data_IF_944339899535
#
_entry.id   IF_944339899535
#
_cell.length_a   1.000
_cell.length_b   1.000
_cell.length_c   1.000
_cell.angle_alpha   90.00
_cell.angle_beta   90.00
_cell.angle_gamma   90.00
#
_symmetry.space_group_name_H-M   'P 1'
#
loop_
_entity.id
_entity.type
_entity.pdbx_description
1 polymer ?
#
# COMPACT_ATOMS: atom_id res chain seq x y z
N UNK A 1 26.03 24.90 -5.70
CA UNK A 1 25.14 25.90 -4.91
C UNK A 1 25.64 27.51 -5.42
N UNK A 2 26.33 27.86 -6.03
CA UNK A 2 26.05 29.30 -6.88
C UNK A 2 24.94 29.57 -7.85
N UNK A 3 24.90 28.53 -8.59
CA UNK A 3 23.96 28.80 -9.70
C UNK A 3 22.34 29.09 -9.14
N UNK A 4 22.09 28.34 -7.77
CA UNK A 4 20.68 28.88 -7.25
C UNK A 4 20.89 30.03 -6.56
N UNK A 5 21.94 30.71 -6.42
CA UNK A 5 21.93 32.21 -5.73
C UNK A 5 21.58 33.47 -6.80
N UNK A 6 21.68 32.71 -8.03
CA UNK A 6 21.81 33.73 -9.28
C UNK A 6 20.71 33.50 -10.36
N UNK A 7 19.68 32.54 -9.91
CA UNK A 7 18.23 32.37 -10.39
C UNK A 7 18.78 31.84 -11.91
N UNK A 8 19.37 31.24 -11.98
CA UNK A 8 20.09 30.44 -13.13
C UNK A 8 18.69 29.12 -12.94
N UNK A 9 18.13 29.10 -14.11
CA UNK A 9 17.56 27.58 -14.38
C UNK A 9 18.32 26.70 -14.04
N UNK A 10 18.31 25.66 -13.13
CA UNK A 10 18.97 24.11 -12.46
C UNK A 10 18.78 23.64 -13.51
N UNK A 11 17.92 23.06 -14.45
CA UNK A 11 17.98 22.51 -15.56
C UNK A 11 18.97 22.45 -16.04
N UNK A 12 19.56 23.58 -16.32
CA UNK A 12 20.62 23.40 -16.87
C UNK A 12 22.13 23.57 -16.63
N UNK A 13 22.20 23.60 -15.20
CA UNK A 13 23.39 23.79 -14.33
C UNK A 13 24.11 21.67 -14.36
N UNK A 14 25.24 21.62 -14.84
CA UNK A 14 26.12 20.68 -14.41
C UNK A 14 26.24 20.16 -15.99
N UNK A 15 26.89 18.80 -15.39
CA UNK A 15 27.27 17.80 -17.13
C UNK A 15 26.13 16.93 -16.71
N UNK A 16 25.16 16.52 -18.08
CA UNK A 16 24.81 15.74 -18.52
C UNK A 16 24.92 14.16 -18.24
N UNK A 17 25.01 13.27 -17.17
CA UNK A 17 25.67 11.94 -17.08
C UNK A 17 25.18 11.03 -17.09
N UNK A 18 25.17 9.45 -17.73
CA UNK A 18 24.56 8.41 -17.91
C UNK A 18 24.65 7.70 -16.61
N UNK A 19 23.80 7.89 -15.44
CA UNK A 19 24.05 6.82 -14.40
C UNK A 19 24.40 5.67 -14.92
N UNK A 20 25.06 4.62 -14.29
CA UNK A 20 25.52 3.00 -14.63
C UNK A 20 24.06 2.40 -13.60
N UNK A 21 23.81 0.92 -14.57
CA UNK A 21 22.80 0.25 -14.05
C UNK A 21 22.81 0.12 -12.43
N UNK A 22 24.16 0.20 -11.62
CA UNK A 22 24.23 -0.11 -10.61
C UNK A 22 24.40 1.46 -9.67
N UNK A 23 23.88 1.98 -10.24
CA UNK A 23 23.39 3.34 -9.43
C UNK A 23 21.99 2.90 -8.42
N UNK A 24 22.04 2.77 -7.34
CA UNK A 24 20.40 2.71 -6.57
C UNK A 24 19.62 3.84 -7.00
N UNK A 25 18.13 3.21 -7.54
CA UNK A 25 17.67 4.05 -7.56
C UNK A 25 17.44 4.83 -8.84
N UNK A 26 18.50 4.25 -9.39
CA UNK A 26 18.53 5.25 -10.99
C UNK A 26 17.35 4.81 -11.95
N UNK A 27 17.31 5.77 -13.22
CA UNK A 27 16.60 4.91 -14.49
C UNK A 27 16.69 3.78 -14.68
N UNK A 28 17.79 3.13 -14.91
CA UNK A 28 18.62 2.38 -15.38
C UNK A 28 18.39 0.66 -14.09
N UNK A 29 18.34 1.05 -13.17
CA UNK A 29 18.18 0.03 -12.17
C UNK A 29 16.82 -0.57 -12.02
N UNK A 30 15.96 0.69 -12.56
CA UNK A 30 14.48 0.58 -12.29
C UNK A 30 14.23 0.20 -13.26
N UNK A 31 14.57 0.09 -14.32
CA UNK A 31 14.58 -0.86 -15.60
C UNK A 31 14.77 -1.75 -15.62
N UNK A 32 16.07 -2.04 -15.37
CA UNK A 32 16.46 -3.87 -14.72
C UNK A 32 15.22 -4.28 -13.93
N UNK A 33 15.26 -4.34 -12.68
CA UNK A 33 14.41 -4.80 -12.12
C UNK A 33 12.65 -4.95 -12.68
N UNK A 34 12.37 -4.27 -13.25
CA UNK A 34 10.72 -4.13 -14.16
C UNK A 34 11.47 -5.47 -14.96
N UNK A 35 12.26 -5.67 -15.53
CA UNK A 35 12.16 -6.57 -16.71
C UNK A 35 12.85 -7.99 -15.98
N UNK A 36 13.40 -7.68 -14.81
CA UNK A 36 13.28 -9.05 -13.89
C UNK A 36 12.02 -9.80 -13.86
N UNK A 37 11.43 -8.62 -13.11
CA UNK A 37 9.90 -8.98 -12.78
C UNK A 37 8.65 -9.07 -14.08
N UNK A 38 9.23 -8.89 -14.46
CA UNK A 38 8.61 -9.40 -16.17
C UNK A 38 8.99 -10.95 -16.30
N UNK A 39 10.23 -11.27 -16.17
CA UNK A 39 10.80 -12.39 -16.64
C UNK A 39 10.66 -13.19 -15.31
N UNK A 40 10.05 -12.93 -14.72
CA UNK A 40 9.52 -14.15 -13.06
C UNK A 40 8.01 -14.45 -13.85
N UNK A 41 7.19 -13.19 -13.95
CA UNK A 41 6.03 -13.42 -14.53
C UNK A 41 5.73 -14.10 -15.84
N UNK A 42 6.86 -14.13 -16.95
CA UNK A 42 6.31 -14.86 -17.81
C UNK A 42 6.70 -16.27 -17.63
N UNK A 43 7.53 -16.47 -17.16
CA UNK A 43 7.91 -17.94 -16.32
C UNK A 43 6.72 -18.61 -15.88
N UNK A 44 6.17 -17.88 -14.80
CA UNK A 44 5.46 -18.35 -13.59
C UNK A 44 4.06 -18.47 -13.67
N UNK A 45 3.93 -17.38 -14.73
CA UNK A 45 2.55 -16.97 -15.01
C UNK A 45 2.13 -15.82 -14.36
N UNK A 46 0.87 -14.91 -14.17
CA UNK A 46 0.38 -14.11 -13.80
C UNK A 46 0.24 -14.07 -12.40
N UNK A 47 0.31 -13.04 -11.37
CA UNK A 47 0.11 -13.08 -9.89
C UNK A 47 -1.62 -13.62 -9.73
N UNK A 48 -1.23 -14.27 -8.40
CA UNK A 48 -2.69 -14.51 -8.60
C UNK A 48 -3.35 -13.60 -6.63
N UNK A 49 -2.08 -13.25 -5.99
CA UNK A 49 -2.31 -12.35 -5.13
C UNK A 49 -1.46 -11.26 -4.99
N UNK A 50 -2.23 -10.02 -4.72
CA UNK A 50 -1.82 -8.62 -4.41
C UNK A 50 -1.48 -8.20 -2.72
N UNK A 51 -0.52 -8.12 -2.46
CA UNK A 51 -0.79 -7.98 -0.42
C UNK A 51 -0.27 -6.74 -0.53
N UNK A 52 -0.42 -5.94 0.25
CA UNK A 52 -0.19 -4.44 0.93
C UNK A 52 0.37 -4.33 2.37
N UNK A 53 1.25 -4.36 2.77
CA UNK A 53 1.91 -3.97 4.39
C UNK A 53 1.76 -2.31 4.53
N UNK A 54 0.94 -1.56 5.68
CA UNK A 54 1.47 -0.81 5.80
C UNK A 54 2.43 -0.74 7.28
N UNK A 55 3.34 -0.08 7.72
CA UNK A 55 3.78 0.01 8.86
C UNK A 55 2.92 0.79 10.13
N UNK A 56 3.06 0.12 11.18
CA UNK A 56 2.00 0.85 12.20
C UNK A 56 3.02 1.45 13.04
N UNK A 57 2.83 2.82 13.33
CA UNK A 57 3.45 3.23 14.15
C UNK A 57 3.50 2.98 15.57
N UNK A 58 2.34 2.36 15.67
CA UNK A 58 1.92 1.86 17.43
C UNK A 58 2.54 0.13 17.70
N UNK A 59 3.23 -0.01 17.29
CA UNK A 59 3.94 -1.71 17.47
C UNK A 59 4.56 -1.54 18.59
N UNK A 60 4.37 -2.35 19.74
CA UNK A 60 5.29 -1.99 20.85
C UNK A 60 6.30 -2.12 20.94
N UNK A 61 7.10 -3.04 19.81
CA UNK A 61 8.61 -2.76 19.65
C UNK A 61 9.07 -1.42 18.58
N UNK A 62 8.42 -0.67 18.58
CA UNK A 62 8.76 0.60 17.99
C UNK A 62 8.54 1.23 19.56
N UNK A 63 7.02 1.63 19.88
CA UNK A 63 6.78 2.72 20.99
C UNK A 63 7.55 2.24 22.53
N UNK A 64 8.06 1.40 22.42
CA UNK A 64 8.64 0.91 23.55
C UNK A 64 10.27 1.79 23.52
N UNK A 65 10.59 1.90 22.66
CA UNK A 65 12.28 2.31 22.33
C UNK A 65 12.11 3.93 22.05
N UNK A 66 10.94 4.49 22.04
CA UNK A 66 10.71 5.99 21.62
C UNK A 66 10.96 6.94 23.27
N UNK A 67 11.80 7.92 22.89
CA UNK A 67 12.16 8.35 24.00
C UNK A 67 10.80 9.69 24.17
N UNK A 68 10.17 9.84 25.53
CA UNK A 68 9.24 11.02 25.87
C UNK A 68 9.06 12.19 24.90
N UNK A 69 7.84 12.45 24.42
CA UNK A 69 7.78 13.47 23.45
C UNK A 69 8.39 13.19 22.23
N UNK A 70 8.50 12.07 21.83
CA UNK A 70 9.08 11.56 20.33
C UNK A 70 7.73 10.60 19.70
N UNK A 71 8.36 10.88 18.37
CA UNK A 71 6.91 10.01 17.96
C UNK A 71 7.63 9.04 16.65
N UNK A 72 7.31 8.08 16.33
CA UNK A 72 7.53 7.13 15.36
C UNK A 72 8.40 8.00 13.98
N UNK A 73 7.90 9.03 13.49
CA UNK A 73 8.60 9.92 11.96
C UNK A 73 9.20 10.42 13.06
N UNK A 74 10.14 10.55 14.22
CA UNK A 74 11.33 11.21 14.66
C UNK A 74 12.22 9.75 14.76
N UNK A 75 12.13 8.33 14.69
CA UNK A 75 12.97 7.36 14.79
C UNK A 75 12.94 6.51 13.39
N UNK A 76 12.67 7.29 12.09
CA UNK A 76 13.12 6.26 10.75
C UNK A 76 14.14 5.17 10.76
N UNK A 77 15.07 5.47 11.82
CA UNK A 77 15.99 3.76 11.79
C UNK A 77 15.31 3.39 12.18
N UNK A 78 14.40 3.22 13.60
CA UNK A 78 14.10 1.92 14.25
C UNK A 78 12.73 1.75 13.93
N UNK A 79 11.93 2.42 12.92
CA UNK A 79 10.57 2.07 12.52
C UNK A 79 11.25 1.24 11.11
N UNK A 80 12.32 1.35 10.17
CA UNK A 80 12.71 0.95 8.94
C UNK A 80 13.03 -0.67 9.69
N UNK A 81 13.70 -0.51 10.85
CA UNK A 81 14.42 -2.34 11.03
C UNK A 81 12.79 -2.97 11.62
N UNK A 82 12.45 -2.33 12.52
CA UNK A 82 11.30 -2.95 12.87
C UNK A 82 10.00 -3.21 12.00
N UNK A 83 9.51 -2.63 10.91
CA UNK A 83 8.91 -2.63 9.43
C UNK A 83 9.66 -4.43 9.13
N UNK A 84 11.29 -4.24 8.66
CA UNK A 84 11.74 -5.27 7.63
C UNK A 84 11.64 -6.79 8.43
N UNK A 85 11.77 -6.54 9.74
CA UNK A 85 11.73 -7.76 10.55
C UNK A 85 10.04 -7.99 10.63
N UNK A 86 8.95 -7.24 10.39
CA UNK A 86 7.99 -8.31 10.31
C UNK A 86 7.58 -8.40 8.54
N UNK A 87 8.14 -7.51 7.74
CA UNK A 87 8.04 -7.69 6.58
C UNK A 87 8.73 -9.09 6.08
N UNK A 88 9.64 -9.58 6.59
CA UNK A 88 10.49 -10.73 6.75
C UNK A 88 9.88 -12.07 7.10
N UNK A 89 8.88 -11.67 8.14
CA UNK A 89 7.92 -12.51 9.04
C UNK A 89 6.78 -12.73 8.05
N UNK A 90 6.17 -12.03 7.66
CA UNK A 90 4.61 -11.89 6.34
C UNK A 90 5.80 -12.51 5.38
N UNK A 91 6.67 -12.29 4.66
CA UNK A 91 7.39 -13.39 3.39
C UNK A 91 7.36 -14.01 4.00
N UNK A 92 7.84 -15.02 5.36
CA UNK A 92 7.89 -16.17 5.68
C UNK A 92 7.07 -17.14 5.90
N UNK A 93 5.78 -16.22 6.25
CA UNK A 93 4.23 -16.96 6.34
C UNK A 93 3.73 -17.19 5.25
N UNK A 94 4.20 -16.21 3.81
CA UNK A 94 3.33 -16.51 2.37
C UNK A 94 4.24 -17.74 2.21
N UNK A 95 5.43 -17.75 2.05
CA UNK A 95 5.99 -18.39 1.14
C UNK A 95 6.33 -19.84 1.89
N UNK A 96 6.69 -19.96 2.76
CA UNK A 96 7.39 -20.86 3.78
C UNK A 96 6.28 -21.92 4.82
N UNK A 97 5.29 -21.18 5.47
CA UNK A 97 4.21 -21.75 6.04
C UNK A 97 2.86 -21.86 5.05
N UNK A 98 3.19 -21.21 3.56
CA UNK A 98 2.44 -21.50 2.79
C UNK A 98 0.30 -21.03 3.32
N UNK A 99 0.18 -20.11 3.96
CA UNK A 99 -0.83 -19.40 4.56
C UNK A 99 -1.72 -19.55 3.65
N UNK A 100 -1.54 -18.86 1.74
CA UNK A 100 -2.47 -18.99 0.85
C UNK A 100 -2.39 -20.06 0.01
N UNK A 101 -1.42 -21.47 0.62
CA UNK A 101 -0.88 -22.41 -0.61
C UNK A 101 0.54 -22.19 -0.77
N UNK A 102 1.24 -23.27 -1.59
CA UNK A 102 2.07 -22.96 -2.28
C UNK A 102 2.55 -21.88 -3.41
N UNK A 103 3.54 -20.73 -3.03
CA UNK A 103 3.91 -19.69 -3.74
C UNK A 103 5.23 -20.46 -4.36
N UNK A 104 4.70 -20.21 -6.15
CA UNK A 104 5.74 -20.37 -7.03
C UNK A 104 6.86 -19.40 -7.16
N UNK A 105 6.44 -18.30 -6.58
CA UNK A 105 6.97 -17.15 -6.91
C UNK A 105 7.02 -15.93 -6.52
N UNK A 106 7.53 -15.07 -5.49
CA UNK A 106 6.85 -13.65 -5.40
C UNK A 106 7.81 -12.74 -5.45
N UNK A 107 7.36 -11.21 -5.71
CA UNK A 107 8.09 -9.87 -6.17
C UNK A 107 7.33 -9.03 -5.10
N UNK A 108 8.03 -8.27 -4.63
CA UNK A 108 8.24 -7.05 -3.66
C UNK A 108 9.01 -6.43 -3.39
N UNK A 109 7.94 -4.81 -3.26
CA UNK A 109 8.77 -3.45 -3.13
C UNK A 109 8.53 -3.11 -2.56
N UNK A 110 9.44 -2.27 -1.38
CA UNK A 110 8.97 -1.32 -0.44
C UNK A 110 9.40 0.08 -1.10
N UNK A 111 8.17 1.20 -0.22
CA UNK A 111 7.67 2.30 -0.46
C UNK A 111 8.07 3.00 0.93
N UNK A 112 8.66 4.32 1.15
CA UNK A 112 8.43 4.97 2.05
C UNK A 112 7.44 6.04 1.33
N UNK A 113 6.21 6.42 2.16
CA UNK A 113 5.17 7.16 2.35
C UNK A 113 5.57 8.65 3.04
N UNK A 114 5.08 9.58 2.13
CA UNK A 114 5.59 11.15 2.81
C UNK A 114 5.88 11.43 4.05
N UNK A 115 5.06 10.59 4.94
CA UNK A 115 5.05 10.90 6.54
C UNK A 115 6.04 9.53 6.80
N UNK A 116 6.86 8.81 6.07
CA UNK A 116 7.95 8.49 6.59
C UNK A 116 7.93 6.55 6.87
N UNK A 117 6.79 6.52 6.57
CA UNK A 117 6.68 5.16 7.37
C UNK A 117 6.48 4.10 6.11
N UNK A 118 7.55 3.09 5.95
CA UNK A 118 7.19 2.25 4.97
C UNK A 118 6.25 1.49 4.75
N UNK A 119 5.80 1.25 3.71
CA UNK A 119 4.81 0.05 3.02
C UNK A 119 4.97 -0.92 2.06
N UNK A 120 5.25 -2.27 1.67
CA UNK A 120 5.39 -2.76 1.07
C UNK A 120 4.24 -3.57 0.18
N UNK A 121 4.67 -3.53 -0.94
CA UNK A 121 3.69 -4.29 -2.22
C UNK A 121 4.34 -5.81 -2.53
N UNK A 122 3.32 -6.68 -1.97
CA UNK A 122 3.61 -7.54 -2.38
C UNK A 122 3.41 -9.07 -3.42
N UNK A 123 3.34 -8.77 -4.74
CA UNK A 123 2.99 -10.08 -5.78
C UNK A 123 3.02 -11.50 -5.25
N UNK A 124 2.13 -12.68 -5.06
CA UNK A 124 2.20 -13.83 -5.13
C UNK A 124 1.65 -14.48 -6.29
N UNK A 125 2.85 -15.77 -6.51
CA UNK A 125 1.76 -16.24 -7.64
C UNK A 125 2.18 -17.82 -7.20
N UNK A 126 0.54 -18.44 -7.40
CA UNK A 126 0.74 -19.55 -6.51
C UNK A 126 0.49 -20.72 -7.70
N UNK A 127 1.24 -21.65 -6.79
CA UNK A 127 0.77 -23.43 -7.11
C UNK A 127 -0.65 -23.77 -8.10
N UNK A 128 -0.68 -24.19 -8.84
CA UNK A 128 -1.50 -24.27 -10.40
C UNK A 128 -2.89 -25.11 -9.28
N UNK A 129 -2.11 -25.97 -8.04
CA UNK A 129 -3.39 -26.36 -7.56
C UNK A 129 -4.03 -25.65 -6.41
N UNK A 130 -3.17 -24.45 -5.76
CA UNK A 130 -3.75 -23.82 -4.94
C UNK A 130 -3.90 -22.62 -5.05
N UNK A 131 -4.39 -22.71 -6.91
CA UNK A 131 -5.07 -20.90 -6.78
C UNK A 131 -6.43 -21.16 -6.69
N UNK A 132 -7.40 -19.81 -6.21
CA UNK A 132 -8.55 -19.69 -5.91
C UNK A 132 -9.05 -20.05 -7.19
N UNK A 133 -10.43 -20.63 -7.06
CA UNK A 133 -11.38 -20.56 -8.46
C UNK A 133 -12.48 -20.64 -8.31
N UNK A 134 -12.70 -20.94 -7.11
CA UNK A 134 -14.19 -20.34 -6.60
C UNK A 134 -14.59 -19.51 -5.94
N UNK A 135 -15.41 -18.73 -5.74
CA UNK A 135 -16.13 -18.04 -4.44
C UNK A 135 -15.69 -18.43 -3.16
N UNK A 136 -15.76 -19.51 -2.86
CA UNK A 136 -15.44 -20.36 -1.72
C UNK A 136 -13.85 -20.18 -1.31
N UNK A 137 -13.35 -20.54 -2.59
CA UNK A 137 -11.95 -19.99 -2.42
C UNK A 137 -11.35 -19.26 -2.02
N UNK A 138 -11.92 -18.39 -2.49
CA UNK A 138 -11.75 -16.45 -2.45
C UNK A 138 -12.24 -16.12 -1.08
N UNK A 139 -13.26 -16.34 -0.46
CA UNK A 139 -13.76 -16.16 1.23
C UNK A 139 -12.57 -16.98 2.04
N UNK A 140 -12.46 -17.67 1.90
CA UNK A 140 -11.41 -18.75 2.58
C UNK A 140 -9.91 -17.47 3.11
N UNK A 141 -9.73 -16.80 2.13
CA UNK A 141 -8.49 -16.25 2.09
C UNK A 141 -8.80 -14.39 2.12
N UNK A 142 -9.97 -14.17 1.32
CA UNK A 142 -9.86 -12.26 2.17
C UNK A 142 -11.49 -12.29 2.31
N UNK A 143 -11.56 -11.82 3.46
CA UNK A 143 -12.55 -11.14 3.85
C UNK A 143 -12.77 -9.55 3.80
N UNK A 144 -13.82 -8.96 3.28
CA UNK A 144 -14.46 -7.55 3.37
C UNK A 144 -15.63 -7.03 4.29
N UNK A 145 -15.65 -7.44 5.72
CA UNK A 145 -16.65 -7.35 6.15
C UNK A 145 -16.18 -7.09 7.59
N UNK A 146 -16.95 -6.45 8.52
CA UNK A 146 -16.52 -6.25 9.68
C UNK A 146 -16.47 -7.30 10.60
N UNK A 147 -15.30 -7.82 11.00
CA UNK A 147 -15.57 -8.94 12.33
C UNK A 147 -16.74 -8.37 13.25
N UNK A 148 -17.38 -9.78 13.71
CA UNK A 148 -18.27 -9.70 15.19
C UNK A 148 -17.16 -9.55 16.24
N UNK A 149 -17.37 -8.40 16.90
CA UNK A 149 -17.13 -7.87 18.03
C UNK A 149 -16.95 -9.15 19.32
N UNK A 150 -17.98 -9.37 19.57
CA UNK A 150 -18.46 -10.67 20.74
C UNK A 150 -17.18 -11.64 20.45
N UNK A 151 -17.00 -12.06 19.32
CA UNK A 151 -16.56 -13.86 18.60
C UNK A 151 -14.96 -13.25 18.94
N UNK A 152 -14.68 -12.12 18.17
CA UNK A 152 -13.50 -12.28 17.74
C UNK A 152 -12.94 -10.43 17.64
N UNK A 153 -12.80 -9.81 18.94
CA UNK A 153 -13.03 -8.70 19.51
C UNK A 153 -11.55 -7.88 19.08
N UNK A 154 -9.87 -8.69 18.95
CA UNK A 154 -8.98 -8.43 18.88
C UNK A 154 -8.91 -8.02 16.80
N UNK A 155 -9.28 -8.66 16.55
CA UNK A 155 -9.62 -8.71 14.81
C UNK A 155 -10.49 -7.57 14.62
N UNK A 156 -11.46 -7.14 15.25
CA UNK A 156 -12.77 -5.99 15.48
C UNK A 156 -12.48 -4.62 15.47
N UNK A 157 -10.92 -4.81 16.79
CA UNK A 157 -10.58 -3.37 16.75
C UNK A 157 -9.00 -3.36 15.69
N UNK A 158 -8.61 -4.20 15.37
CA UNK A 158 -7.93 -3.90 14.20
C UNK A 158 -8.48 -3.67 12.96
N UNK A 159 -9.56 -3.96 12.71
CA UNK A 159 -9.93 -3.82 11.17
C UNK A 159 -10.81 -2.56 11.60
N UNK A 160 -11.56 -2.09 12.80
CA UNK A 160 -12.06 -0.77 12.70
C UNK A 160 -10.85 0.31 12.88
N UNK A 161 -9.59 0.68 12.98
CA UNK A 161 -8.69 1.18 13.56
C UNK A 161 -7.75 1.24 11.91
N UNK A 162 -7.58 0.06 11.49
CA UNK A 162 -6.57 0.39 10.35
C UNK A 162 -7.15 0.00 8.92
N UNK A 163 -8.62 -0.71 8.79
CA UNK A 163 -8.85 -1.88 7.73
C UNK A 163 -10.19 -0.67 7.51
N UNK A 164 -10.83 0.03 7.48
CA UNK A 164 -11.32 1.07 6.69
C UNK A 164 -11.10 2.09 6.36
N UNK A 165 -12.07 2.42 4.92
CA UNK A 165 -11.59 3.34 4.24
C UNK A 165 -12.17 4.33 4.38
N UNK A 166 -11.35 5.79 4.25
CA UNK A 166 -12.54 6.82 4.68
C UNK A 166 -12.03 7.65 5.90
N UNK A 167 -13.08 8.57 6.03
CA UNK A 167 -13.55 9.24 5.67
C UNK A 167 -13.52 10.23 4.10
N UNK A 168 -14.74 10.12 3.39
CA UNK A 168 -14.13 10.30 1.71
C UNK A 168 -15.43 10.91 1.03
N UNK A 169 -15.37 11.33 -0.10
CA UNK A 169 -16.77 11.45 -0.84
C UNK A 169 -17.30 12.94 0.01
N UNK A 170 -18.90 13.17 -0.09
CA UNK A 170 -19.38 13.97 0.59
C UNK A 170 -19.10 14.27 1.64
N UNK A 171 -18.90 13.77 2.46
CA UNK A 171 -18.62 13.43 4.11
C UNK A 171 -16.75 14.10 4.12
N UNK A 172 -15.79 13.97 3.37
CA UNK A 172 -14.91 14.70 3.68
C UNK A 172 -14.15 14.83 2.10
N UNK A 173 -14.24 16.12 1.24
CA UNK A 173 -14.58 16.21 0.01
C UNK A 173 -12.62 16.40 -0.67
N UNK A 174 -12.00 16.90 1.18
CA UNK A 174 -10.41 16.72 0.87
C UNK A 174 -9.89 15.48 0.99
N UNK A 175 -10.25 14.62 0.77
CA UNK A 175 -9.35 13.57 1.58
C UNK A 175 -8.52 13.11 0.59
N UNK A 176 -7.20 12.21 0.69
CA UNK A 176 -6.38 12.56 -0.17
C UNK A 176 -6.88 11.48 -1.41
N UNK A 177 -7.52 10.37 -1.09
CA UNK A 177 -8.44 9.61 -2.48
C UNK A 177 -9.16 10.60 -3.24
N UNK A 178 -9.60 11.38 -2.84
CA UNK A 178 -10.24 11.88 -3.92
C UNK A 178 -9.95 12.85 -5.39
N UNK A 179 -10.79 12.27 -6.31
CA UNK A 179 -10.20 12.82 -7.54
C UNK A 179 -11.27 12.94 -8.46
N UNK A 180 -11.80 14.66 -9.19
CA UNK A 180 -13.18 15.29 -9.50
C UNK A 180 -14.21 14.57 -8.72
N UNK A 181 -14.07 14.87 -7.85
CA UNK A 181 -14.92 14.49 -6.56
C UNK A 181 -15.57 13.16 -6.60
N UNK A 182 -15.03 12.03 -6.78
CA UNK A 182 -15.24 10.93 -6.41
C UNK A 182 -14.20 10.07 -5.91
N UNK A 183 -14.08 9.04 -4.91
CA UNK A 183 -12.85 8.57 -5.04
C UNK A 183 -12.18 7.15 -5.33
N UNK A 184 -10.97 7.72 -5.79
CA UNK A 184 -10.33 7.16 -6.58
C UNK A 184 -10.37 5.45 -6.82
N UNK A 185 -10.31 4.81 -5.21
CA UNK A 185 -10.38 3.87 -4.72
C UNK A 185 -11.89 3.32 -5.28
N UNK A 186 -13.06 3.88 -5.32
CA UNK A 186 -14.32 3.48 -5.46
C UNK A 186 -14.62 2.78 -4.19
N UNK A 187 -14.71 3.75 -3.23
CA UNK A 187 -15.32 4.04 -1.75
C UNK A 187 -16.67 5.04 -1.56
N UNK A 188 -18.04 3.75 -1.01
CA UNK A 188 -18.06 3.38 -0.43
C UNK A 188 -18.39 2.22 -1.47
N UNK A 189 -17.84 0.67 -0.95
CA UNK A 189 -17.95 0.00 -2.12
C UNK A 189 -19.38 -0.82 -2.05
N UNK A 190 -20.77 -1.15 -3.51
CA UNK A 190 -21.31 -1.48 -3.25
C UNK A 190 -21.79 -3.32 -1.97
N UNK A 191 -22.85 -3.12 -1.89
CA UNK A 191 -22.95 -4.53 -0.77
C UNK A 191 -23.43 -5.34 -1.72
N UNK A 192 -23.02 -6.44 -1.79
CA UNK A 192 -23.06 -7.88 -2.28
C UNK A 192 -22.96 -9.20 -0.96
N UNK A 193 -23.95 -10.20 -1.69
CA UNK A 193 -24.45 -11.05 -0.76
C UNK A 193 -23.45 -12.16 -0.77
N UNK A 194 -22.58 -12.41 -1.69
CA UNK A 194 -22.07 -13.54 -2.58
C UNK A 194 -20.76 -12.81 -3.07
N UNK A 195 -19.55 -13.25 -2.91
CA UNK A 195 -18.59 -12.86 -3.63
C UNK A 195 -18.89 -13.23 -5.19
N UNK A 196 -18.43 -12.53 -6.08
CA UNK A 196 -18.75 -12.82 -7.65
C UNK A 196 -16.76 -12.88 -8.19
N UNK A 197 -16.82 -13.77 -8.95
CA UNK A 197 -15.19 -14.22 -9.68
C UNK A 197 -14.45 -13.30 -10.09
N UNK A 198 -15.58 -12.19 -11.09
CA UNK A 198 -14.39 -11.40 -11.24
C UNK A 198 -15.63 -10.56 -12.49
N UNK A 199 -15.37 -8.95 -11.70
CA UNK A 199 -15.41 -7.45 -13.00
C UNK A 199 -14.30 -6.81 -12.84
N UNK A 200 -14.20 -6.70 -13.96
CA UNK A 200 -13.23 -5.53 -14.16
C UNK A 200 -11.55 -5.97 -13.45
N UNK A 201 -11.64 -7.27 -13.68
CA UNK A 201 -9.61 -7.91 -13.36
C UNK A 201 -9.73 -7.91 -11.57
N UNK A 202 -10.74 -7.76 -11.04
CA UNK A 202 -10.57 -8.00 -9.39
C UNK A 202 -12.18 -8.67 -8.93
N UNK A 203 -12.43 -9.55 -7.56
CA UNK A 203 -13.29 -9.74 -7.39
C UNK A 203 -14.33 -9.21 -6.72
N UNK A 204 -15.44 -8.95 -6.74
CA UNK A 204 -16.63 -8.64 -5.94
C UNK A 204 -16.89 -9.04 -4.70
N UNK A 205 -15.91 -8.57 -3.38
CA UNK A 205 -15.99 -9.45 -2.76
C UNK A 205 -17.15 -9.39 -1.81
N UNK A 206 -18.10 -10.36 -0.76
CA UNK A 206 -19.05 -10.60 -0.12
C UNK A 206 -18.84 -9.29 0.97
N UNK A 207 -19.69 -8.76 0.95
CA UNK A 207 -19.75 -7.46 2.04
C UNK A 207 -21.49 -6.92 2.00
N UNK A 208 -21.93 -8.05 3.04
CA UNK A 208 -23.09 -7.78 3.26
C UNK A 208 -23.99 -6.43 4.30
N UNK A 209 -25.44 -6.35 3.56
CA UNK A 209 -25.77 -5.38 4.33
C UNK A 209 -26.42 -5.83 5.78
N UNK A 210 -25.95 -6.26 6.73
CA UNK A 210 -26.16 -7.36 7.74
C UNK A 210 -26.31 -6.05 8.72
N UNK A 211 -26.40 -4.79 8.84
CA UNK A 211 -26.67 -3.58 9.66
C UNK A 211 -25.81 -3.25 10.75
N UNK A 212 -24.74 -3.97 9.89
CA UNK A 212 -23.54 -3.66 11.47
C UNK A 212 -22.90 -2.41 10.66
N UNK A 213 -22.70 -1.32 11.84
CA UNK A 213 -22.16 -0.28 11.70
C UNK A 213 -20.59 0.11 12.57
N UNK A 214 -20.11 1.16 12.40
CA UNK A 214 -19.27 1.54 12.87
C UNK A 214 -19.27 2.74 13.18
N UNK A 215 -19.10 4.15 14.63
CA UNK A 215 -18.93 4.80 14.45
C UNK A 215 -17.72 5.28 14.97
N UNK A 216 -16.82 6.18 14.03
CA UNK A 216 -15.64 6.71 14.24
C UNK A 216 -15.56 8.28 13.90
N UNK A 217 -15.02 9.41 14.27
CA UNK A 217 -15.14 10.41 14.41
C UNK A 217 -16.52 11.55 13.25
N UNK A 218 -17.40 10.86 14.10
CA UNK A 218 -18.49 11.66 13.99
C UNK A 218 -19.05 10.49 11.86
N UNK A 219 -18.43 9.80 11.60
CA UNK A 219 -19.01 9.16 10.37
C UNK A 219 -19.29 7.35 10.97
N UNK A 220 -20.51 6.99 10.22
CA UNK A 220 -20.65 6.01 10.10
C UNK A 220 -20.22 5.17 8.91
N UNK A 221 -19.54 3.77 9.38
CA UNK A 221 -18.84 3.10 8.42
C UNK A 221 -19.83 1.72 8.69
N UNK A 222 -19.56 1.25 7.46
CA UNK A 222 -20.14 -0.08 7.11
C UNK A 222 -19.31 -1.49 6.47
N UNK A 223 -19.83 -2.18 5.91
CA UNK A 223 -19.06 -2.98 5.18
C UNK A 223 -18.51 -2.92 4.06
N UNK A 224 -19.37 -1.84 3.41
CA UNK A 224 -19.18 -1.18 2.56
C UNK A 224 -18.28 -0.12 2.30
N UNK A 225 -17.34 -0.42 3.23
CA UNK A 225 -15.83 0.57 3.83
C UNK A 225 -14.90 -0.10 3.89
N UNK A 226 -14.84 -1.93 3.95
CA UNK A 226 -13.83 -2.35 4.73
C UNK A 226 -12.98 -2.88 3.16
N UNK A 227 -11.81 -1.85 3.72
CA UNK A 227 -10.38 -2.58 3.12
C UNK A 227 -10.35 -4.49 3.21
N UNK A 228 -10.16 -5.26 1.88
CA UNK A 228 -10.44 -6.75 1.51
C UNK A 228 -9.07 -7.12 2.44
N UNK A 229 -9.15 -7.76 3.60
CA UNK A 229 -8.13 -8.49 4.37
C UNK A 229 -8.23 -9.77 4.88
N UNK A 230 -7.00 -10.35 4.89
CA UNK A 230 -7.08 -12.11 5.82
C UNK A 230 -6.85 -11.81 7.03
N UNK A 231 -7.84 -12.51 7.90
CA UNK A 231 -8.37 -12.38 9.23
C UNK A 231 -6.91 -12.52 10.32
N UNK A 232 -6.10 -14.41 9.68
CA UNK A 232 -4.86 -14.86 10.13
C UNK A 232 -3.88 -13.53 10.24
N UNK A 233 -3.75 -13.17 8.97
CA UNK A 233 -2.23 -12.00 8.89
C UNK A 233 -2.59 -10.83 9.70
N UNK A 234 -3.81 -10.32 9.34
CA UNK A 234 -4.17 -8.93 10.20
C UNK A 234 -4.40 -8.70 11.71
N UNK A 235 -4.70 -10.22 12.50
CA UNK A 235 -4.49 -9.83 13.74
C UNK A 235 -3.03 -10.91 14.15
N UNK A 236 -2.10 -11.25 13.58
CA UNK A 236 -0.74 -11.10 13.62
C UNK A 236 0.10 -10.44 13.52
N UNK A 237 -0.09 -9.40 12.73
CA UNK A 237 0.55 -8.21 12.22
C UNK A 237 0.21 -6.96 13.20
N UNK A 238 -1.02 -6.69 13.21
CA UNK A 238 -1.98 -6.01 13.55
C UNK A 238 -1.00 -3.94 13.11
N UNK A 239 -1.93 -4.49 11.78
CA UNK A 239 -1.85 -3.43 10.48
C UNK A 239 -2.21 -3.04 9.44
N UNK A 240 -2.43 -2.05 8.57
CA UNK A 240 -3.05 -2.07 7.77
C UNK A 240 -2.39 -2.99 6.56
N UNK A 241 -3.22 -4.29 6.46
CA UNK A 241 -2.62 -5.53 5.49
C UNK A 241 -4.11 -5.76 4.47
N UNK A 242 -3.76 -4.88 3.28
CA UNK A 242 -4.98 -5.61 2.29
C UNK A 242 -4.08 -6.65 1.92
N UNK A 243 -5.31 -7.44 1.13
CA UNK A 243 -5.39 -8.44 0.44
C UNK A 243 -6.45 -8.68 -0.55
N UNK A 244 -5.77 -8.55 -1.85
CA UNK A 244 -6.52 -8.73 -2.99
C UNK A 244 -6.28 -9.92 -4.33
N UNK A 245 -7.06 -10.70 -4.44
CA UNK A 245 -7.00 -11.89 -5.43
C UNK A 245 -6.89 -10.70 -6.94
N UNK A 246 -5.83 -10.83 -7.42
CA UNK A 246 -5.19 -10.72 -8.84
C UNK A 246 -5.60 -11.23 -9.58
N UNK A 247 -6.70 -11.55 -10.38
CA UNK A 247 -7.24 -12.04 -11.82
C UNK A 247 -7.05 -11.34 -12.81
N UNK A 248 -6.70 -10.62 -13.15
CA UNK A 248 -5.75 -10.01 -14.21
C UNK A 248 -3.69 -9.77 -14.22
N UNK A 249 -3.79 -9.12 -15.32
CA UNK A 249 -2.17 -8.76 -15.54
C UNK A 249 -2.45 -7.07 -14.83
N UNK A 250 -3.22 -6.59 -15.24
CA UNK A 250 -3.56 -5.58 -14.61
C UNK A 250 -2.82 -5.23 -13.00
N UNK A 251 -2.87 -5.77 -12.22
CA UNK A 251 -2.06 -5.92 -10.65
C UNK A 251 -0.81 -5.81 -11.32
N UNK A 252 -0.41 -6.79 -11.99
CA UNK A 252 1.22 -6.91 -12.59
C UNK A 252 1.93 -5.00 -12.30
N UNK A 253 0.77 -4.41 -13.84
CA UNK A 253 1.20 -3.06 -13.93
C UNK A 253 1.17 -1.54 -13.22
N UNK A 254 0.08 -2.28 -11.93
CA UNK A 254 -0.05 -1.71 -10.31
C UNK A 254 1.33 -1.41 -10.00
N UNK A 255 1.90 -2.53 -9.93
CA UNK A 255 3.00 -2.93 -9.13
C UNK A 255 4.48 -2.14 -9.50
N UNK A 256 4.19 -2.42 -10.88
CA UNK A 256 5.47 -1.59 -12.06
C UNK A 256 5.23 -0.18 -11.65
N UNK A 257 4.24 0.55 -11.90
CA UNK A 257 3.84 2.27 -11.39
C UNK A 257 4.70 2.22 -9.53
N UNK A 258 5.13 1.36 -8.99
CA UNK A 258 5.30 1.48 -7.60
C UNK A 258 7.21 0.92 -7.93
N UNK A 259 7.35 0.54 -9.14
CA UNK A 259 8.82 0.06 -9.29
C UNK A 259 9.51 1.11 -9.36
N UNK A 260 8.45 2.00 -11.07
CA UNK A 260 9.42 2.67 -11.57
C UNK A 260 9.13 4.20 -10.77
N UNK A 261 8.30 4.75 -9.83
CA UNK A 261 8.28 5.44 -9.09
C UNK A 261 9.24 6.15 -8.61
N UNK A 262 10.15 5.41 -8.40
CA UNK A 262 12.02 5.50 -7.60
C UNK A 262 11.54 6.43 -6.46
N UNK A 263 13.06 7.12 -5.98
CA UNK A 263 12.91 7.58 -4.58
C UNK A 263 11.96 8.97 -4.62
N UNK A 264 11.59 9.40 -4.05
CA UNK A 264 10.61 10.43 -3.82
C UNK A 264 11.62 11.93 -3.98
N UNK A 265 11.36 12.41 -4.94
CA UNK A 265 12.41 13.75 -5.08
C UNK A 265 12.22 14.64 -4.19
N UNK A 266 13.22 15.48 -3.53
CA UNK A 266 12.95 16.45 -2.50
C UNK A 266 13.44 17.16 -3.33
N UNK A 267 12.20 18.42 -3.34
CA UNK A 267 12.37 19.47 -3.52
C UNK A 267 12.74 20.58 -3.11
N UNK A 268 13.93 21.18 -3.17
CA UNK A 268 14.53 22.36 -2.39
C UNK A 268 13.85 23.45 -3.21
N UNK A 269 13.14 24.01 -2.64
CA UNK A 269 13.05 26.05 -2.44
C UNK A 269 13.70 26.75 -1.58
N UNK A 270 14.68 27.55 -2.84
CA UNK A 270 15.61 28.48 -2.17
C UNK A 270 14.36 29.82 -2.14
N UNK A 271 14.36 30.08 -0.61
CA UNK A 271 13.44 31.35 -0.40
C UNK A 271 13.79 32.16 -0.37
N UNK A 272 14.12 33.17 -1.23
CA UNK A 272 15.20 34.43 -1.30
C UNK A 272 14.37 35.42 -0.06
N UNK A 273 14.52 36.33 0.87
CA UNK A 273 14.32 36.92 1.88
C UNK A 273 13.42 38.58 1.64
N UNK A 274 12.89 38.27 0.17
CA UNK A 274 12.01 39.16 -0.30
C UNK A 274 10.58 38.72 -0.72
N UNK A 275 9.91 38.74 -0.05
CA UNK A 275 8.56 38.66 0.17
C UNK A 275 7.22 37.88 -0.95
N UNK A 276 7.68 36.57 -1.60
CA UNK A 276 7.33 36.18 -2.23
C UNK A 276 6.77 34.67 -1.46
N UNK A 277 5.42 34.20 -1.57
CA UNK A 277 4.73 33.04 -1.07
C UNK A 277 5.93 31.88 -1.77
N UNK A 278 6.05 30.85 -0.55
CA UNK A 278 6.58 29.77 -1.77
C UNK A 278 5.81 28.97 -2.50
N UNK A 279 6.06 28.74 -3.01
CA UNK A 279 5.41 27.89 -4.14
C UNK A 279 5.34 26.35 -3.91
N UNK A 280 4.38 25.94 -3.29
CA UNK A 280 4.74 24.36 -3.16
C UNK A 280 4.77 23.49 -4.34
N UNK A 281 6.34 23.05 -4.80
CA UNK A 281 6.34 22.54 -5.98
C UNK A 281 5.66 20.94 -6.17
N UNK A 282 5.53 20.30 -4.69
CA UNK A 282 4.67 19.13 -4.27
C UNK A 282 3.27 19.37 -4.93
N UNK A 283 2.64 20.49 -5.24
CA UNK A 283 1.22 20.65 -5.43
C UNK A 283 1.66 20.98 -7.07
N UNK A 284 2.45 21.34 -7.96
CA UNK A 284 2.77 21.77 -9.28
C UNK A 284 3.13 20.30 -9.25
N UNK A 285 3.43 19.60 -9.28
CA UNK A 285 3.70 17.70 -9.69
C UNK A 285 2.64 16.88 -9.50
N UNK A 286 1.61 17.01 -8.55
CA UNK A 286 0.78 16.42 -8.29
C UNK A 286 -0.35 16.86 -9.27
N UNK A 287 -0.23 18.29 -9.63
CA UNK A 287 -1.61 18.54 -10.82
C UNK A 287 -0.69 18.14 -12.53
N UNK A 288 0.35 17.97 -12.90
CA UNK A 288 0.71 17.22 -13.96
C UNK A 288 0.53 15.89 -14.33
#
# INVERSE_FOLDING_TARGET
MDAAVHGMDLSNVGNMSILPSSFKGGPREMWQLYQDAMAIVRYCGKPDLFITMTCNPLWPEITAELLPGQSAQDRPDLVSRVFKLKLNALLHDLTKKKVFGKAVAFIYVIEFQKRGLPHAHILIILDSRDKPRTPTDIDSMVCAEIPNEATHPALYEIVISSMLHGPCGTAKPTAPCMQDGKCSKGFPKPFCEETLPEVDGYPVYRRRNDGVTVHKHSHIFTNAHVVPYNPYLSTKYNCHINVEIATSITAVKYLFKYVYKGHDRASISVVNHEGSEPVDEISEYLDS
#
